data_IF_534859162088
#
_entry.id   IF_534859162088
#
_cell.length_a   1.000
_cell.length_b   1.000
_cell.length_c   1.000
_cell.angle_alpha   90.00
_cell.angle_beta   90.00
_cell.angle_gamma   90.00
#
_symmetry.space_group_name_H-M   'P 1'
#
loop_
_entity.id
_entity.type
_entity.pdbx_description
1 polymer ?
#
# COMPACT_ATOMS: atom_id res chain seq x y z
N UNK A 1 31.57 11.18 8.75
CA UNK A 1 30.64 10.32 8.06
C UNK A 1 29.74 10.05 9.67
N UNK A 2 28.52 11.18 9.84
CA UNK A 2 27.25 10.70 10.60
C UNK A 2 26.08 10.11 10.41
N UNK A 3 25.47 9.26 11.01
CA UNK A 3 24.76 9.01 10.89
C UNK A 3 23.60 9.41 10.64
N UNK A 4 22.33 8.90 9.19
CA UNK A 4 21.87 9.16 8.51
C UNK A 4 20.37 9.65 9.46
N UNK A 5 19.70 10.41 9.60
CA UNK A 5 18.44 10.85 10.49
C UNK A 5 17.47 10.75 10.22
N UNK A 6 17.22 9.85 9.17
CA UNK A 6 15.86 8.99 8.73
C UNK A 6 15.85 7.80 7.91
N UNK A 7 16.73 6.60 8.76
CA UNK A 7 16.65 5.31 8.47
C UNK A 7 15.61 4.48 7.46
N UNK A 8 14.15 4.95 7.72
CA UNK A 8 12.92 4.59 7.32
C UNK A 8 12.52 4.98 5.74
N UNK A 9 13.25 6.28 5.48
CA UNK A 9 13.23 6.70 3.95
C UNK A 9 13.99 6.28 2.38
N UNK A 10 15.25 5.46 2.92
CA UNK A 10 15.50 4.55 2.36
C UNK A 10 15.48 2.93 2.50
N UNK A 11 14.82 2.70 3.47
CA UNK A 11 14.18 1.85 3.28
C UNK A 11 12.95 1.27 2.58
N UNK A 12 12.24 2.67 2.46
CA UNK A 12 11.01 2.57 1.07
C UNK A 12 12.12 2.06 -0.40
N UNK A 13 13.27 2.54 -0.55
CA UNK A 13 14.17 2.27 -1.75
C UNK A 13 15.10 1.14 -1.49
N UNK A 14 14.84 -0.11 -0.62
CA UNK A 14 15.10 -1.52 -0.13
C UNK A 14 13.81 -2.41 -0.41
N UNK A 15 12.78 -1.61 -0.56
CA UNK A 15 11.10 -2.70 -0.57
C UNK A 15 11.44 -3.51 -2.22
N UNK A 16 10.73 -4.08 -2.64
CA UNK A 16 10.71 -5.06 -3.91
C UNK A 16 10.71 -4.36 -4.92
N UNK A 17 11.09 -2.89 -5.06
CA UNK A 17 10.92 -1.93 -6.20
C UNK A 17 11.81 -0.94 -5.79
N UNK A 18 13.04 -1.14 -5.27
CA UNK A 18 14.36 -0.53 -4.95
C UNK A 18 15.34 -1.23 -6.06
N UNK A 19 16.01 -0.67 -6.83
CA UNK A 19 17.01 -1.57 -7.94
C UNK A 19 17.36 -2.59 -7.63
N UNK A 20 16.51 -3.31 -9.21
CA UNK A 20 17.68 -4.53 -9.50
C UNK A 20 18.77 -3.87 -9.91
N UNK A 21 19.59 -4.47 -9.07
CA UNK A 21 21.23 -4.14 -9.77
C UNK A 21 21.35 -5.28 -10.48
N UNK A 22 21.61 -5.44 -11.56
CA UNK A 22 22.05 -5.89 -12.54
C UNK A 22 23.34 -7.30 -12.37
N UNK A 23 23.48 -8.22 -12.04
CA UNK A 23 24.60 -9.14 -11.00
C UNK A 23 26.01 -8.46 -11.62
N UNK A 24 26.83 -8.49 -10.97
CA UNK A 24 28.27 -7.79 -11.02
C UNK A 24 28.91 -9.48 -11.87
N UNK A 25 29.58 -8.96 -12.54
CA UNK A 25 30.39 -10.02 -13.64
C UNK A 25 31.47 -11.04 -12.11
N UNK A 26 31.60 -10.56 -11.37
CA UNK A 26 31.88 -11.63 -10.58
C UNK A 26 30.94 -12.11 -9.68
N UNK A 27 29.95 -11.94 -9.72
CA UNK A 27 29.18 -12.86 -8.92
C UNK A 27 28.25 -13.37 -10.05
N UNK A 28 28.07 -13.22 -11.29
CA UNK A 28 27.88 -14.04 -12.12
C UNK A 28 28.87 -15.00 -12.15
N UNK A 29 30.25 -15.19 -12.38
CA UNK A 29 31.90 -16.00 -12.48
C UNK A 29 31.41 -16.87 -10.83
N UNK A 30 31.01 -16.54 -9.97
CA UNK A 30 30.39 -17.52 -8.79
C UNK A 30 29.32 -17.97 -8.92
N UNK A 31 28.29 -17.42 -9.56
CA UNK A 31 27.31 -18.60 -9.90
C UNK A 31 27.54 -19.60 -10.46
N UNK A 32 28.37 -19.55 -11.78
CA UNK A 32 29.19 -20.41 -13.29
C UNK A 32 29.53 -21.34 -12.27
N UNK A 33 30.58 -21.20 -11.44
CA UNK A 33 31.66 -21.83 -10.71
C UNK A 33 30.74 -22.45 -9.42
N UNK A 34 29.79 -22.40 -9.17
CA UNK A 34 28.72 -23.14 -8.07
C UNK A 34 28.09 -23.98 -9.38
N UNK A 35 27.40 -23.95 -10.32
CA UNK A 35 26.57 -24.84 -11.34
C UNK A 35 27.54 -25.79 -11.81
N UNK A 36 28.66 -25.16 -11.88
CA UNK A 36 30.24 -26.20 -12.78
C UNK A 36 30.44 -27.04 -11.01
N UNK A 37 30.70 -26.83 -10.38
CA UNK A 37 30.43 -27.57 -8.64
C UNK A 37 29.79 -28.32 -8.44
N UNK A 38 28.31 -28.47 -9.35
CA UNK A 38 27.59 -29.49 -8.82
C UNK A 38 27.23 -29.89 -10.00
N UNK A 39 27.72 -30.05 -10.64
CA UNK A 39 27.39 -30.96 -12.23
C UNK A 39 28.75 -31.87 -12.25
N UNK A 40 29.97 -32.10 -11.14
CA UNK A 40 30.75 -32.81 -11.21
C UNK A 40 30.64 -33.43 -10.69
N UNK A 41 30.20 -35.23 -10.44
CA UNK A 41 30.34 -36.28 -10.49
C UNK A 41 29.18 -37.64 -9.73
N UNK A 42 28.99 -38.28 -10.11
CA UNK A 42 28.21 -39.49 -10.10
C UNK A 42 28.78 -40.37 -10.53
N UNK A 43 29.35 -41.14 -10.13
CA UNK A 43 29.74 -42.84 -10.36
C UNK A 43 30.45 -43.73 -9.37
N UNK A 44 29.73 -44.34 -8.39
CA UNK A 44 30.16 -45.94 -7.84
C UNK A 44 31.08 -45.29 -6.92
N UNK A 45 30.68 -45.95 -5.28
CA UNK A 45 30.54 -46.98 -3.99
C UNK A 45 32.19 -47.65 -4.19
N UNK A 46 32.78 -48.42 -3.24
CA UNK A 46 32.51 -47.99 -1.95
C UNK A 46 33.77 -48.69 -1.03
N UNK A 47 34.61 -48.48 0.06
CA UNK A 47 34.41 -49.10 1.18
C UNK A 47 35.52 -48.29 2.27
N UNK A 48 35.07 -49.06 3.56
CA UNK A 48 35.94 -48.77 4.66
C UNK A 48 35.91 -47.71 5.72
N UNK A 49 35.19 -47.80 6.86
CA UNK A 49 35.19 -47.48 8.22
C UNK A 49 36.51 -47.05 9.14
N UNK A 50 36.59 -46.64 10.58
CA UNK A 50 35.88 -45.70 10.94
C UNK A 50 36.80 -44.19 12.00
N UNK A 51 35.91 -43.63 12.70
CA UNK A 51 36.63 -42.90 13.68
C UNK A 51 35.53 -41.41 14.22
N UNK A 52 34.46 -41.90 14.97
CA UNK A 52 34.32 -41.56 16.48
C UNK A 52 35.31 -39.77 16.70
N UNK A 53 34.73 -38.95 17.76
CA UNK A 53 33.60 -38.63 18.26
C UNK A 53 33.43 -37.03 18.46
N UNK A 54 32.06 -36.68 19.03
CA UNK A 54 31.67 -37.00 20.17
C UNK A 54 30.49 -36.46 20.25
N UNK A 55 29.75 -37.49 20.92
CA UNK A 55 28.17 -36.78 21.53
C UNK A 55 28.32 -35.65 22.89
N UNK A 56 27.78 -34.92 22.50
CA UNK A 56 27.05 -34.26 23.82
C UNK A 56 25.37 -33.94 23.78
N UNK A 57 24.72 -34.82 24.53
CA UNK A 57 22.80 -34.24 24.50
C UNK A 57 23.36 -33.65 26.02
N UNK A 58 21.85 -33.05 26.32
CA UNK A 58 20.94 -32.71 27.37
C UNK A 58 20.53 -31.08 26.76
N UNK A 59 19.11 -31.29 26.70
CA UNK A 59 18.05 -31.34 27.63
C UNK A 59 17.58 -29.98 28.40
N UNK A 60 16.55 -29.17 28.55
CA UNK A 60 15.12 -29.45 28.19
C UNK A 60 14.02 -28.22 28.59
N UNK A 61 13.28 -28.46 28.11
CA UNK A 61 12.46 -26.90 28.35
C UNK A 61 11.21 -26.89 27.25
N UNK A 62 10.70 -27.51 26.50
CA UNK A 62 9.42 -27.88 26.57
C UNK A 62 8.02 -26.53 26.60
N UNK A 63 7.51 -26.39 25.88
CA UNK A 63 6.25 -25.67 25.64
C UNK A 63 5.65 -25.77 24.89
N UNK A 64 4.86 -26.90 24.50
CA UNK A 64 3.87 -27.17 22.74
C UNK A 64 2.94 -26.23 23.52
N UNK A 65 2.66 -25.57 22.80
CA UNK A 65 1.17 -25.11 22.80
C UNK A 65 0.00 -25.26 21.57
N UNK A 66 -0.62 -26.59 21.23
CA UNK A 66 -1.03 -26.71 20.69
C UNK A 66 -2.52 -26.02 20.41
N UNK A 67 -2.53 -25.08 19.59
CA UNK A 67 -4.35 -24.47 19.10
C UNK A 67 -4.88 -25.28 18.93
N UNK A 68 -5.78 -25.98 19.44
CA UNK A 68 -6.97 -26.63 18.85
C UNK A 68 -8.14 -25.86 18.59
N UNK A 69 -8.11 -25.13 17.26
CA UNK A 69 -9.48 -24.52 16.39
C UNK A 69 -10.50 -25.51 16.30
N UNK A 70 -11.41 -25.15 17.39
CA UNK A 70 -12.31 -25.84 17.48
C UNK A 70 -13.92 -24.77 17.03
N UNK A 71 -13.74 -25.32 15.67
CA UNK A 71 -15.15 -24.47 15.15
C UNK A 71 -16.44 -25.26 15.93
N UNK A 72 -17.01 -24.35 16.41
CA UNK A 72 -18.62 -24.54 16.94
C UNK A 72 -19.53 -24.82 15.49
N UNK A 73 -19.59 -25.72 15.42
CA UNK A 73 -21.27 -26.01 14.60
C UNK A 73 -22.63 -25.21 15.01
N UNK A 74 -23.09 -23.96 14.49
CA UNK A 74 -24.31 -23.32 15.07
C UNK A 74 -25.28 -24.48 13.99
N UNK A 75 -25.85 -25.41 14.61
CA UNK A 75 -27.37 -25.93 14.77
C UNK A 75 -28.37 -25.55 14.60
N UNK A 76 -29.08 -25.05 13.96
CA UNK A 76 -29.70 -23.87 13.27
C UNK A 76 -30.70 -25.04 13.49
N UNK A 77 -31.88 -25.60 14.74
CA UNK A 77 -33.17 -26.41 14.98
C UNK A 77 -34.52 -26.63 14.01
N UNK A 78 -34.74 -27.84 13.63
CA UNK A 78 -35.51 -28.24 13.16
C UNK A 78 -36.45 -28.07 13.26
N UNK A 79 -38.02 -27.77 12.98
CA UNK A 79 -39.31 -27.51 13.08
C UNK A 79 -39.99 -28.44 12.35
N UNK A 80 -40.55 -29.54 13.10
CA UNK A 80 -41.13 -30.49 12.40
C UNK A 80 -42.70 -30.27 12.03
N UNK A 81 -42.76 -30.67 10.18
CA UNK A 81 -44.21 -31.28 10.26
C UNK A 81 -45.65 -30.30 9.70
N UNK A 82 -45.97 -30.15 9.14
CA UNK A 82 -47.24 -31.11 8.47
C UNK A 82 -47.35 -30.84 6.80
N UNK A 83 -47.58 -32.43 6.15
CA UNK A 83 -47.86 -32.55 4.60
C UNK A 83 -49.61 -32.62 4.41
N UNK A 84 -50.42 -32.13 3.65
CA UNK A 84 -50.59 -32.74 2.67
C UNK A 84 -51.45 -32.06 1.81
N UNK A 85 -51.38 -31.68 0.22
CA UNK A 85 -52.48 -32.85 -0.78
C UNK A 85 -51.71 -32.27 -2.04
N UNK A 86 -52.03 -33.21 -3.29
CA UNK A 86 -52.25 -33.33 -4.53
C UNK A 86 -52.39 -32.26 -5.41
N UNK A 87 -52.14 -31.75 -6.54
CA UNK A 87 -52.93 -31.66 -7.51
C UNK A 87 -51.75 -31.58 -9.05
N UNK A 88 -52.33 -31.95 -10.04
CA UNK A 88 -51.72 -32.23 -11.47
C UNK A 88 -51.21 -30.52 -12.23
N UNK A 89 -50.78 -30.74 -13.11
CA UNK A 89 -50.49 -30.10 -14.35
C UNK A 89 -48.83 -29.31 -14.84
N UNK A 90 -48.58 -29.86 -15.49
CA UNK A 90 -47.29 -29.17 -16.18
C UNK A 90 -47.18 -28.42 -17.14
N UNK A 91 -46.93 -27.27 -17.01
CA UNK A 91 -46.49 -25.88 -17.47
C UNK A 91 -45.28 -25.27 -17.31
N UNK A 92 -44.12 -25.07 -18.43
CA UNK A 92 -42.87 -24.65 -17.82
C UNK A 92 -43.00 -23.26 -17.54
N UNK A 93 -43.10 -22.63 -16.02
CA UNK A 93 -42.90 -21.42 -15.44
C UNK A 93 -42.04 -20.38 -16.29
N UNK A 94 -42.16 -19.37 -17.07
CA UNK A 94 -41.37 -18.53 -17.22
C UNK A 94 -40.30 -18.20 -16.04
N UNK A 95 -39.42 -18.16 -15.56
CA UNK A 95 -39.09 -17.84 -14.48
C UNK A 95 -38.57 -16.26 -14.97
N UNK A 96 -39.56 -15.33 -15.02
CA UNK A 96 -39.57 -14.20 -14.27
C UNK A 96 -38.70 -13.73 -13.34
N UNK A 97 -37.28 -13.50 -13.51
CA UNK A 97 -36.40 -13.42 -12.44
C UNK A 97 -36.50 -11.79 -12.13
N UNK A 98 -37.92 -11.54 -10.84
CA UNK A 98 -38.06 -10.64 -10.22
C UNK A 98 -36.65 -10.22 -9.71
N UNK A 99 -36.15 -8.33 -10.37
CA UNK A 99 -34.84 -7.98 -9.55
C UNK A 99 -34.70 -8.24 -7.76
N UNK A 100 -33.65 -9.16 -7.24
CA UNK A 100 -33.72 -9.34 -5.65
C UNK A 100 -33.44 -8.04 -4.97
N UNK A 101 -33.96 -7.37 -4.20
CA UNK A 101 -33.43 -6.25 -3.36
C UNK A 101 -32.15 -5.60 -3.41
N UNK A 102 -31.92 -4.93 -3.50
CA UNK A 102 -31.19 -3.76 -2.90
C UNK A 102 -29.83 -3.78 -2.77
N UNK A 103 -29.06 -4.09 -2.96
CA UNK A 103 -27.36 -3.91 -1.87
C UNK A 103 -27.40 -2.52 -1.52
N UNK A 104 -27.02 -2.34 -0.63
CA UNK A 104 -27.44 -1.07 0.64
C UNK A 104 -25.70 -0.94 0.56
N UNK A 105 -25.17 -1.44 0.35
CA UNK A 105 -23.58 -0.89 0.04
C UNK A 105 -22.69 -1.19 -1.77
N UNK A 106 -21.65 -0.10 -2.41
CA UNK A 106 -21.46 -0.17 -3.09
C UNK A 106 -20.63 -2.28 -3.38
N UNK A 107 -20.39 -2.64 -4.41
CA UNK A 107 -19.61 -3.74 -4.45
C UNK A 107 -17.80 -3.99 -4.11
N UNK A 108 -17.57 -4.76 -2.92
CA UNK A 108 -16.38 -4.81 -3.25
C UNK A 108 -15.07 -4.44 -4.25
N UNK A 109 -15.33 -4.62 -4.94
CA UNK A 109 -14.57 -4.73 -6.55
C UNK A 109 -14.79 -3.08 -6.86
N UNK A 110 -16.20 -2.55 -6.54
CA UNK A 110 -16.18 -1.11 -7.05
C UNK A 110 -15.73 -0.28 -6.29
N UNK A 111 -15.26 -0.71 -5.04
CA UNK A 111 -14.50 0.20 -4.11
C UNK A 111 -13.03 0.45 -4.44
N UNK A 112 -12.60 -1.58 -4.58
CA UNK A 112 -10.85 -0.65 -4.80
C UNK A 112 -10.95 -0.65 -5.60
N UNK A 113 -11.22 -0.82 -6.86
CA UNK A 113 -10.86 -0.21 -7.95
C UNK A 113 -10.96 1.39 -8.01
N UNK A 114 -12.24 1.86 -7.29
CA UNK A 114 -11.72 3.60 -6.81
C UNK A 114 -10.75 3.77 -6.16
N UNK A 115 -10.48 3.00 -5.37
CA UNK A 115 -9.26 3.19 -4.29
C UNK A 115 -8.14 3.55 -5.31
N UNK A 116 -7.73 2.55 -5.96
CA UNK A 116 -6.68 2.03 -7.29
C UNK A 116 -6.19 3.21 -7.57
N UNK A 117 -7.87 3.87 -8.65
CA UNK A 117 -7.82 4.87 -9.34
C UNK A 117 -8.08 5.95 -8.97
N UNK A 118 -7.69 6.48 -8.30
CA UNK A 118 -8.81 7.50 -7.07
C UNK A 118 -8.47 8.69 -7.97
N UNK A 119 -7.36 8.94 -8.73
CA UNK A 119 -7.09 10.30 -9.46
C UNK A 119 -7.79 10.57 -10.72
N UNK A 120 -8.20 9.47 -11.03
CA UNK A 120 -9.22 9.32 -12.61
C UNK A 120 -10.76 9.90 -11.62
N UNK A 121 -10.88 10.46 -10.89
CA UNK A 121 -12.59 10.53 -10.40
C UNK A 121 -12.27 12.09 -9.94
N UNK A 122 -11.44 12.89 -9.88
CA UNK A 122 -11.25 13.95 -9.45
C UNK A 122 -10.46 14.71 -10.58
N UNK A 123 -10.21 16.30 -10.71
CA UNK A 123 -9.67 17.19 -11.03
C UNK A 123 -8.69 18.02 -10.67
N UNK A 124 -9.05 18.14 -9.00
CA UNK A 124 -8.31 19.16 -8.29
C UNK A 124 -8.68 18.70 -6.89
N UNK A 125 -7.74 18.61 -6.18
CA UNK A 125 -7.61 18.28 -4.67
C UNK A 125 -7.14 19.41 -3.85
N UNK A 126 -7.64 19.80 -2.96
CA UNK A 126 -7.12 20.75 -2.28
C UNK A 126 -7.46 20.02 -0.44
N UNK A 127 -6.39 19.63 0.62
CA UNK A 127 -6.89 19.86 2.09
C UNK A 127 -5.68 19.80 2.78
N UNK A 128 -5.72 18.76 3.94
CA UNK A 128 -4.80 18.63 4.87
C UNK A 128 -5.58 17.17 5.75
N UNK A 129 -4.20 16.43 6.41
CA UNK A 129 -4.46 15.27 7.12
C UNK A 129 -3.24 15.72 8.13
N UNK A 130 -3.61 14.60 9.70
CA UNK A 130 -2.67 14.82 10.37
C UNK A 130 -2.90 12.93 10.39
N UNK A 131 -1.09 13.08 10.51
CA UNK A 131 -0.93 11.47 10.58
C UNK A 131 -0.31 11.13 12.19
N UNK A 132 -0.52 10.48 12.69
CA UNK A 132 0.01 9.58 13.80
C UNK A 132 0.90 8.17 14.06
N UNK A 133 1.78 8.19 13.89
CA UNK A 133 3.01 6.96 13.79
C UNK A 133 3.69 7.04 15.30
N UNK A 134 3.80 5.81 16.19
CA UNK A 134 4.22 5.69 17.40
C UNK A 134 4.79 6.90 18.18
N UNK A 135 4.03 7.69 18.47
CA UNK A 135 3.60 8.96 19.26
C UNK A 135 4.26 10.21 18.82
N UNK A 136 4.70 10.25 17.43
CA UNK A 136 4.48 11.06 16.82
C UNK A 136 3.69 11.70 15.45
N UNK A 137 3.38 13.04 15.56
CA UNK A 137 2.00 13.54 15.14
C UNK A 137 2.90 14.79 13.67
N UNK A 138 2.30 14.09 12.75
CA UNK A 138 2.24 15.55 11.64
C UNK A 138 1.08 15.74 10.94
N UNK A 139 1.43 17.16 10.63
CA UNK A 139 0.38 17.45 9.83
C UNK A 139 0.78 17.58 8.03
N UNK A 140 -0.04 17.07 7.34
CA UNK A 140 0.48 17.25 5.89
C UNK A 140 -0.46 17.96 5.11
N UNK A 141 -0.23 19.47 4.44
CA UNK A 141 -1.11 20.10 3.25
C UNK A 141 -1.25 19.58 1.98
N UNK A 142 -2.11 19.99 1.37
CA UNK A 142 -1.84 19.72 -0.10
C UNK A 142 -2.44 20.07 -1.00
N UNK A 143 -1.98 20.99 -2.60
CA UNK A 143 -3.09 20.84 -3.43
C UNK A 143 -2.65 20.35 -4.39
N UNK A 144 -3.26 19.70 -5.47
CA UNK A 144 -3.15 19.02 -6.43
C UNK A 144 -4.18 19.39 -7.45
N UNK A 145 -3.60 18.95 -9.26
CA UNK A 145 -3.91 18.85 -9.91
C UNK A 145 -3.72 17.75 -11.01
N UNK A 146 -5.35 17.41 -11.31
CA UNK A 146 -4.61 15.97 -12.22
C UNK A 146 -5.04 16.50 -13.48
N UNK A 147 -5.00 15.42 -14.98
CA UNK A 147 -5.57 15.76 -15.79
C UNK A 147 -4.20 16.16 -16.91
N UNK A 148 -4.24 16.96 -18.01
CA UNK A 148 -3.14 17.17 -19.25
C UNK A 148 -2.46 18.26 -18.49
N UNK A 149 -2.61 18.85 -17.53
CA UNK A 149 -1.20 19.86 -16.47
C UNK A 149 -1.32 19.51 -15.45
N UNK A 150 -0.94 18.36 -14.98
CA UNK A 150 -0.87 17.57 -13.37
C UNK A 150 0.48 18.26 -12.74
N UNK A 151 0.22 18.67 -11.38
CA UNK A 151 1.10 19.54 -10.67
C UNK A 151 0.45 19.24 -8.88
N UNK A 152 1.43 19.88 -8.48
CA UNK A 152 1.39 19.15 -6.80
C UNK A 152 1.93 20.33 -5.82
N UNK A 153 1.59 20.67 -4.80
CA UNK A 153 2.09 21.52 -3.67
C UNK A 153 1.74 20.30 -2.63
N UNK A 154 2.81 19.80 -1.39
CA UNK A 154 2.35 19.28 -0.60
C UNK A 154 3.61 19.55 0.21
N UNK A 155 2.99 20.37 1.89
CA UNK A 155 4.04 20.61 2.88
C UNK A 155 3.77 19.55 3.79
N UNK A 156 4.96 19.33 4.52
CA UNK A 156 4.86 18.39 5.95
C UNK A 156 5.66 19.46 6.63
N UNK A 157 4.74 18.92 8.05
CA UNK A 157 5.30 19.41 9.58
C UNK A 157 5.07 18.68 10.19
N UNK A 158 5.96 18.42 11.58
CA UNK A 158 5.84 18.28 12.78
C UNK A 158 4.56 19.02 13.68
N UNK A 159 3.56 18.29 14.48
CA UNK A 159 2.46 19.23 14.85
C UNK A 159 3.30 20.24 16.12
N UNK A 160 4.36 20.08 16.47
CA UNK A 160 5.26 20.72 17.46
C UNK A 160 6.78 21.03 17.52
N UNK A 161 6.79 21.30 15.58
CA UNK A 161 7.83 22.16 15.36
C UNK A 161 7.54 23.24 14.53
N UNK A 162 8.40 24.37 14.07
CA UNK A 162 8.39 25.28 12.87
C UNK A 162 8.90 24.76 11.90
N UNK A 163 9.57 23.86 11.68
CA UNK A 163 10.10 23.46 10.32
C UNK A 163 9.28 22.31 9.36
N UNK A 164 9.82 22.52 8.31
CA UNK A 164 8.52 22.04 7.12
C UNK A 164 9.43 21.38 6.23
N UNK A 165 9.10 20.33 5.49
CA UNK A 165 9.31 19.74 4.17
C UNK A 165 8.24 19.91 3.03
N UNK A 166 8.64 20.84 2.03
CA UNK A 166 7.71 20.95 0.85
C UNK A 166 8.20 19.73 0.09
N UNK A 167 7.49 19.76 -1.02
CA UNK A 167 6.96 18.81 -2.24
C UNK A 167 6.69 19.56 -3.48
N UNK A 168 6.98 20.14 -4.11
CA UNK A 168 6.47 20.52 -5.33
C UNK A 168 6.90 20.63 -6.84
N UNK A 169 5.91 20.56 -7.46
CA UNK A 169 5.43 19.64 -9.06
C UNK A 169 5.01 20.93 -9.90
N UNK A 170 5.63 20.98 -10.83
CA UNK A 170 4.57 21.44 -11.91
C UNK A 170 4.25 20.73 -13.19
N UNK A 171 4.85 19.00 -13.56
CA UNK A 171 4.37 17.89 -13.53
C UNK A 171 5.67 17.77 -14.68
N UNK A 172 6.86 18.17 -15.07
CA UNK A 172 7.76 18.49 -15.55
C UNK A 172 9.37 18.23 -14.33
N UNK A 173 9.36 18.88 -12.74
CA UNK A 173 10.03 19.21 -12.44
C UNK A 173 9.90 18.44 -11.09
N UNK A 174 10.57 17.71 -9.72
CA UNK A 174 10.09 18.34 -8.89
C UNK A 174 11.08 18.90 -7.49
N UNK A 175 10.76 20.29 -7.22
CA UNK A 175 11.07 20.30 -6.10
C UNK A 175 11.21 19.97 -4.69
N UNK A 176 11.87 19.74 -3.68
CA UNK A 176 12.18 19.07 -2.28
C UNK A 176 12.72 20.51 -1.20
N UNK A 177 11.80 20.90 -0.97
CA UNK A 177 12.58 21.84 0.02
C UNK A 177 12.78 21.75 1.99
N UNK A 178 13.76 21.50 2.48
CA UNK A 178 14.37 21.30 3.68
C UNK A 178 14.34 22.83 4.52
N UNK A 179 13.00 23.20 5.61
CA UNK A 179 13.39 24.82 5.85
C UNK A 179 14.33 24.78 7.16
N UNK A 180 15.02 23.63 7.72
CA UNK A 180 15.37 23.48 9.05
C UNK A 180 17.09 23.74 8.13
N UNK A 181 17.48 22.64 7.07
CA UNK A 181 18.59 22.84 6.65
C UNK A 181 19.08 24.37 5.60
N UNK A 182 17.66 25.03 5.07
CA UNK A 182 17.50 25.83 4.20
C UNK A 182 18.24 25.32 2.70
N UNK A 183 17.80 24.06 2.47
CA UNK A 183 18.70 23.13 1.05
C UNK A 183 17.29 23.27 0.20
N UNK A 184 17.93 22.86 -1.31
CA UNK A 184 16.47 22.46 -1.94
C UNK A 184 17.32 21.24 -2.78
N UNK A 185 16.54 20.64 -3.53
CA UNK A 185 16.48 19.27 -4.28
C UNK A 185 15.74 19.85 -5.39
N UNK A 186 16.18 19.80 -6.70
CA UNK A 186 15.08 20.25 -7.59
C UNK A 186 16.03 19.01 -9.02
N UNK A 187 14.76 18.35 -9.41
CA UNK A 187 15.62 17.42 -10.77
C UNK A 187 14.13 17.20 -11.59
N UNK A 188 14.54 16.72 -12.72
CA UNK A 188 13.60 16.43 -13.67
C UNK A 188 12.76 15.31 -12.89
N UNK A 189 10.94 15.43 -13.48
CA UNK A 189 10.57 14.21 -13.21
C UNK A 189 11.04 13.36 -14.44
N UNK A 190 10.61 12.09 -14.16
CA UNK A 190 10.03 11.10 -15.62
C UNK A 190 9.20 11.74 -16.02
N UNK A 191 8.93 11.43 -17.49
CA UNK A 191 7.53 11.40 -18.30
C UNK A 191 6.28 10.87 -17.20
N UNK A 192 5.25 11.33 -17.72
CA UNK A 192 3.89 11.03 -16.96
C UNK A 192 3.96 9.25 -17.13
N UNK A 193 3.40 8.85 -15.70
CA UNK A 193 3.30 7.48 -15.69
C UNK A 193 2.08 7.18 -16.41
N UNK A 194 2.38 6.00 -17.08
CA UNK A 194 1.39 5.04 -17.97
C UNK A 194 0.04 4.54 -17.05
N UNK A 195 -0.89 4.41 -17.06
CA UNK A 195 -2.35 3.69 -16.17
C UNK A 195 -1.70 2.59 -16.34
N UNK A 196 -2.12 1.57 -15.69
CA UNK A 196 -1.74 0.07 -15.61
C UNK A 196 -2.95 -0.09 -16.29
N UNK A 197 -2.99 -1.35 -17.71
CA UNK A 197 -3.72 -2.12 -18.21
C UNK A 197 -3.49 -3.33 -17.22
N UNK A 198 -4.89 -4.10 -16.94
CA UNK A 198 -5.06 -5.63 -16.96
C UNK A 198 -5.30 -5.60 -15.21
N UNK A 199 -4.74 -6.75 -14.93
CA UNK A 199 -5.41 -7.04 -13.36
C UNK A 199 -4.41 -6.37 -12.74
N UNK A 200 -4.65 -5.63 -11.11
CA UNK A 200 -3.51 -4.95 -10.03
C UNK A 200 -3.11 -6.31 -9.51
N UNK A 201 -3.18 -7.23 -9.12
CA UNK A 201 -2.80 -7.51 -8.00
C UNK A 201 -2.96 -9.82 -8.63
N UNK A 202 -1.77 -10.02 -9.12
CA UNK A 202 -2.00 -11.40 -9.09
C UNK A 202 -0.54 -12.57 -9.41
N UNK A 203 -0.79 -13.80 -9.13
CA UNK A 203 0.22 -14.70 -9.56
C UNK A 203 0.95 -15.01 -10.08
N UNK A 204 2.42 -14.68 -10.35
CA UNK A 204 3.17 -15.33 -12.06
C UNK A 204 3.00 -16.77 -12.02
N UNK A 205 3.78 -17.39 -12.87
CA UNK A 205 4.05 -18.48 -13.25
C UNK A 205 4.76 -19.21 -12.56
N UNK A 206 5.77 -18.68 -11.14
CA UNK A 206 6.76 -19.00 -10.06
C UNK A 206 5.73 -18.97 -8.98
N UNK A 207 4.59 -18.14 -9.05
CA UNK A 207 3.80 -18.38 -8.08
C UNK A 207 3.82 -16.87 -7.12
N UNK A 208 4.99 -15.78 -7.28
CA UNK A 208 4.77 -15.12 -7.10
C UNK A 208 3.99 -13.29 -6.66
N UNK A 209 3.72 -12.98 -5.60
CA UNK A 209 2.57 -11.53 -6.08
C UNK A 209 3.20 -10.79 -6.84
N UNK A 210 2.54 -10.37 -7.64
CA UNK A 210 2.34 -8.80 -7.79
C UNK A 210 1.85 -8.24 -7.83
N UNK A 211 2.27 -6.77 -7.23
CA UNK A 211 1.17 -5.65 -7.03
C UNK A 211 1.19 -4.41 -8.17
N UNK A 212 0.49 -4.68 -8.79
CA UNK A 212 0.57 -3.04 -9.87
C UNK A 212 -0.33 -1.94 -8.98
N UNK A 213 0.36 -0.92 -8.88
CA UNK A 213 0.23 0.62 -8.34
C UNK A 213 -0.12 1.22 -9.24
N UNK A 214 -1.10 2.45 -9.21
CA UNK A 214 -1.48 3.37 -10.02
C UNK A 214 0.20 4.48 -10.23
N UNK A 215 0.51 4.47 -11.21
CA UNK A 215 1.39 5.76 -11.61
C UNK A 215 0.95 7.37 -10.70
N UNK A 216 1.51 8.35 -10.46
CA UNK A 216 1.21 9.37 -9.86
C UNK A 216 1.84 10.54 -10.79
N UNK A 217 0.81 11.39 -11.59
CA UNK A 217 1.27 12.09 -12.78
C UNK A 217 1.22 13.74 -11.87
N UNK A 218 0.80 13.81 -11.13
CA UNK A 218 1.25 15.64 -10.52
C UNK A 218 2.12 15.16 -9.40
N UNK A 219 2.75 13.58 -9.03
CA UNK A 219 3.61 13.56 -8.25
C UNK A 219 3.74 14.06 -6.78
N UNK A 220 2.82 13.78 -6.24
CA UNK A 220 2.07 14.14 -4.50
C UNK A 220 3.11 13.90 -3.53
N UNK A 221 3.94 13.15 -4.15
CA UNK A 221 4.68 12.95 -2.67
C UNK A 221 4.15 11.68 -1.46
N UNK A 222 4.35 12.62 -0.43
CA UNK A 222 3.57 11.75 0.44
C UNK A 222 2.19 11.52 0.52
N UNK A 223 1.09 12.69 -0.02
CA UNK A 223 -0.32 13.10 -0.28
C UNK A 223 -0.48 11.62 -0.83
N UNK A 224 -0.14 10.92 -2.10
CA UNK A 224 -0.79 9.99 -2.11
C UNK A 224 -0.67 8.78 -1.30
N UNK A 225 -0.41 8.80 -0.01
CA UNK A 225 -0.97 8.00 0.40
C UNK A 225 -2.56 8.24 0.38
N UNK A 226 -2.91 9.45 0.71
CA UNK A 226 -4.53 9.91 1.14
C UNK A 226 -5.00 9.83 -0.55
N UNK A 227 -4.94 10.61 -1.41
CA UNK A 227 -5.29 10.51 -2.88
C UNK A 227 -5.55 9.61 -3.72
N UNK A 228 -4.42 8.89 -3.59
CA UNK A 228 -3.90 7.74 -4.37
C UNK A 228 -3.69 6.33 -3.55
N UNK A 229 -4.46 5.79 -2.76
CA UNK A 229 -4.33 4.95 -1.78
C UNK A 229 -3.98 3.98 -2.15
N UNK A 230 -3.15 3.27 -3.33
CA UNK A 230 -3.28 2.08 -3.79
C UNK A 230 -2.14 1.05 -2.90
N UNK A 231 -1.50 1.48 -1.91
CA UNK A 231 -0.54 0.78 -0.90
C UNK A 231 -1.63 0.29 0.37
N UNK A 232 -2.39 1.20 0.45
CA UNK A 232 -3.56 0.93 1.64
C UNK A 232 -4.49 -0.07 0.83
N UNK A 233 -4.82 0.19 -0.26
CA UNK A 233 -5.91 -1.36 -0.99
C UNK A 233 -5.05 -2.59 -1.07
N UNK A 234 -3.72 -3.35 -1.07
CA UNK A 234 -3.31 -3.62 -1.46
C UNK A 234 -3.11 -4.43 0.10
N UNK A 235 -2.75 -3.81 1.16
CA UNK A 235 -3.53 -4.26 2.54
C UNK A 235 -4.46 -4.92 2.89
N UNK A 236 -5.56 -4.96 1.80
CA UNK A 236 -7.05 -5.31 2.31
C UNK A 236 -7.34 -6.81 1.63
N UNK A 237 -5.84 -7.16 0.92
CA UNK A 237 -6.26 -8.38 0.28
C UNK A 237 -5.02 -9.65 0.77
N UNK A 238 -5.77 -10.36 0.64
CA UNK A 238 -4.69 -11.87 1.16
C UNK A 238 -3.62 -12.12 0.54
N UNK A 239 -2.53 -11.82 0.08
CA UNK A 239 -1.23 -12.26 -0.45
C UNK A 239 -0.93 -13.64 -0.87
N UNK A 240 -1.94 -14.52 -0.29
CA UNK A 240 -1.68 -16.35 -0.43
C UNK A 240 -2.79 -16.68 -1.03
N UNK A 241 -4.25 -16.04 -0.99
CA UNK A 241 -5.58 -16.23 -1.78
C UNK A 241 -5.63 -15.16 -2.97
N UNK A 242 -4.87 -14.31 -2.97
CA UNK A 242 -5.64 -12.96 -3.64
C UNK A 242 -7.15 -12.57 -3.64
N UNK A 243 -7.43 -13.11 -1.84
CA UNK A 243 -9.10 -12.18 -1.58
C UNK A 243 -9.17 -11.15 -0.88
N UNK A 244 -9.87 -10.72 -1.18
CA UNK A 244 -10.28 -9.60 -0.07
C UNK A 244 -10.23 -9.54 1.58
N UNK A 245 -9.43 -9.29 2.35
CA UNK A 245 -9.41 -9.33 3.56
C UNK A 245 -10.45 -8.48 4.69
N UNK A 246 -11.23 -7.73 3.97
CA UNK A 246 -12.02 -6.79 4.87
C UNK A 246 -13.76 -7.06 4.45
N UNK A 247 -13.80 -6.27 5.27
CA UNK A 247 -15.73 -6.32 5.03
C UNK A 247 -16.69 -4.66 5.41
N UNK A 248 -17.13 -4.45 4.60
CA UNK A 248 -17.80 -3.28 4.62
C UNK A 248 -19.12 -2.94 5.93
N UNK A 249 -18.34 -2.70 6.79
CA UNK A 249 -19.27 -2.45 8.20
C UNK A 249 -20.45 -1.49 8.66
N UNK A 250 -20.23 0.02 7.50
CA UNK A 250 -21.31 0.86 7.51
C UNK A 250 -20.61 1.78 6.46
N UNK A 251 -21.55 3.17 6.52
CA UNK A 251 -21.29 4.67 5.86
C UNK A 251 -21.49 5.66 6.82
N UNK A 252 -20.81 6.94 6.69
CA UNK A 252 -20.88 7.67 7.56
C UNK A 252 -20.51 8.90 6.54
N UNK A 253 -20.91 9.96 6.81
CA UNK A 253 -20.61 11.43 6.98
C UNK A 253 -18.88 11.66 7.06
N UNK A 254 -17.99 12.10 6.43
CA UNK A 254 -17.25 12.57 6.83
C UNK A 254 -16.90 13.66 6.47
N UNK A 255 -16.41 14.73 6.86
CA UNK A 255 -16.28 16.27 5.99
C UNK A 255 -17.29 16.79 4.97
N UNK A 256 -18.29 16.37 5.39
CA UNK A 256 -19.48 16.54 4.33
C UNK A 256 -19.35 15.92 3.20
N UNK A 257 -18.57 14.86 3.04
CA UNK A 257 -18.70 13.25 2.06
C UNK A 257 -19.24 12.32 2.75
N UNK A 258 -19.26 11.57 1.43
CA UNK A 258 -20.31 9.83 2.25
C UNK A 258 -19.26 9.19 1.95
N UNK A 259 -18.51 8.44 2.87
CA UNK A 259 -17.41 7.94 3.70
C UNK A 259 -17.87 6.28 3.49
N UNK A 260 -17.33 5.08 3.05
CA UNK A 260 -17.80 4.05 3.09
C UNK A 260 -16.99 3.19 3.90
N UNK A 261 -17.09 2.47 5.21
CA UNK A 261 -16.19 2.34 5.91
C UNK A 261 -15.97 0.39 6.09
N UNK A 262 -14.35 0.48 5.81
CA UNK A 262 -14.27 -1.00 5.37
C UNK A 262 -13.30 -1.45 6.79
N UNK A 263 -13.62 -3.02 7.34
CA UNK A 263 -12.58 -3.29 8.73
C UNK A 263 -12.16 -4.28 8.52
N UNK A 264 -11.04 -4.66 8.68
CA UNK A 264 -10.57 -6.03 8.52
C UNK A 264 -9.51 -6.84 9.64
N UNK A 265 -8.55 -7.82 8.85
CA UNK A 265 -7.39 -8.13 10.07
C UNK A 265 -6.19 -7.56 8.68
N UNK A 266 -5.06 -7.55 9.82
CA UNK A 266 -3.72 -6.95 8.78
C UNK A 266 -3.07 -8.13 8.46
N UNK A 267 -2.21 -8.47 7.65
CA UNK A 267 -1.21 -9.88 7.29
C UNK A 267 0.41 -9.56 8.74
N UNK A 268 0.59 -10.75 8.55
CA UNK A 268 1.75 -10.80 8.95
C UNK A 268 2.66 -9.87 9.30
N UNK A 269 3.15 -9.08 7.58
CA UNK A 269 4.27 -8.33 7.76
C UNK A 269 3.74 -6.77 8.04
N UNK A 270 2.42 -6.44 7.95
CA UNK A 270 1.80 -4.99 7.89
C UNK A 270 1.50 -4.98 9.08
N UNK A 271 0.80 -6.10 10.11
CA UNK A 271 0.83 -5.95 11.52
C UNK A 271 1.91 -6.05 12.33
N UNK A 272 3.03 -6.90 11.69
CA UNK A 272 4.72 -6.77 12.55
C UNK A 272 4.81 -5.08 12.18
N UNK A 273 4.86 -4.63 10.89
CA UNK A 273 5.48 -3.09 11.08
C UNK A 273 5.03 -2.09 11.46
N UNK A 274 3.63 -2.13 11.82
CA UNK A 274 2.63 -0.98 12.44
C UNK A 274 2.19 -1.37 13.87
N UNK A 275 2.61 -2.41 14.67
CA UNK A 275 1.87 -3.59 15.91
C UNK A 275 0.74 -3.18 16.25
N UNK A 276 0.37 -3.73 15.02
CA UNK A 276 -1.57 -3.69 15.11
C UNK A 276 -1.86 -4.86 14.27
N UNK A 277 -2.89 -4.94 14.37
CA UNK A 277 -3.45 -6.45 14.29
C UNK A 277 -5.10 -6.07 13.00
N UNK A 278 -5.43 -5.43 13.76
CA UNK A 278 -6.71 -4.37 12.75
C UNK A 278 -6.67 -3.38 11.95
N UNK A 279 -7.53 -2.78 11.07
CA UNK A 279 -7.73 -1.96 10.57
C UNK A 279 -8.80 -1.28 10.20
N UNK A 280 -9.41 -0.56 10.16
CA UNK A 280 -10.14 0.77 9.98
C UNK A 280 -10.26 1.68 8.74
N UNK A 281 -11.01 1.69 7.65
CA UNK A 281 -10.91 2.68 6.63
C UNK A 281 -12.33 3.33 6.69
N UNK A 282 -12.11 4.97 6.09
CA UNK A 282 -13.31 5.52 5.35
C UNK A 282 -12.12 6.06 4.48
N UNK A 283 -12.92 5.45 3.68
CA UNK A 283 -13.09 5.93 1.76
C UNK A 283 -14.00 6.52 1.27
N UNK A 284 -13.57 7.83 1.23
CA UNK A 284 -14.80 8.90 -0.06
C UNK A 284 -15.17 7.69 -0.91
N UNK A 285 -16.77 7.88 -0.77
CA UNK A 285 -17.58 6.95 -2.02
C UNK A 285 -17.54 6.98 -3.22
N UNK A 286 -17.73 8.11 -3.52
CA UNK A 286 -17.25 8.59 -5.10
C UNK A 286 -16.41 8.22 -5.28
N UNK A 287 -14.72 8.95 -5.33
CA UNK A 287 -13.69 9.50 -5.25
C UNK A 287 -12.48 8.36 -5.28
N UNK A 288 -12.87 7.41 -4.32
CA UNK A 288 -11.97 6.56 -3.52
C UNK A 288 -11.06 6.91 -2.75
N UNK A 289 -10.73 8.29 -2.98
CA UNK A 289 -9.54 8.98 -1.75
C UNK A 289 -10.25 8.17 0.12
N UNK A 290 -8.81 8.08 1.00
CA UNK A 290 -8.61 7.57 1.87
C UNK A 290 -8.77 9.12 3.12
N UNK A 291 -9.96 8.89 3.40
CA UNK A 291 -10.64 10.05 4.38
C UNK A 291 -10.04 9.78 6.20
N UNK A 292 -9.86 8.64 6.36
CA UNK A 292 -9.39 8.44 7.90
C UNK A 292 -8.97 6.54 7.63
N UNK A 293 -8.18 6.47 8.34
CA UNK A 293 -7.39 5.49 8.53
C UNK A 293 -7.03 5.45 10.24
N UNK A 294 -7.31 3.82 10.74
CA UNK A 294 -7.00 3.55 12.02
C UNK A 294 -6.47 2.39 12.05
N UNK A 295 -5.33 2.00 12.68
CA UNK A 295 -4.66 0.15 13.27
C UNK A 295 -4.83 -0.06 14.22
N UNK A 296 -5.22 -0.55 14.64
CA UNK A 296 -5.57 -0.89 16.26
C UNK A 296 -4.76 -2.57 16.46
N UNK A 297 -4.15 -1.97 17.86
CA UNK A 297 -3.63 -3.81 17.81
C UNK A 297 -4.61 -4.10 19.28
N UNK A 298 -4.13 -5.54 19.86
CA UNK A 298 -4.87 -6.31 20.53
C UNK A 298 -5.21 -5.57 21.71
N UNK A 299 -4.89 -4.21 22.56
CA UNK A 299 -5.34 -3.90 23.28
C UNK A 299 -6.27 -2.48 23.04
N UNK A 300 -6.42 -2.32 21.27
CA UNK A 300 -7.34 -1.28 21.12
C UNK A 300 -6.66 -0.36 21.39
N UNK A 301 -5.18 -0.16 21.71
CA UNK A 301 -4.30 1.28 21.01
C UNK A 301 -4.45 1.15 19.62
N UNK A 302 -4.11 2.88 19.01
CA UNK A 302 -4.05 2.84 17.99
C UNK A 302 -2.81 3.44 17.78
N UNK A 303 -1.79 2.62 16.79
CA UNK A 303 -0.36 2.89 17.02
C UNK A 303 -0.18 3.72 15.53
N UNK A 304 -1.00 3.62 14.79
CA UNK A 304 -1.08 4.53 13.35
C UNK A 304 -2.62 4.70 13.26
N UNK A 305 -2.26 6.04 12.51
CA UNK A 305 -4.24 6.64 12.22
C UNK A 305 -3.35 8.04 11.24
N UNK A 306 -3.98 7.84 9.79
CA UNK A 306 -4.50 9.23 9.15
C UNK A 306 -6.04 9.48 9.02
N UNK A 307 -5.96 10.93 9.30
CA UNK A 307 -6.99 11.79 9.69
C UNK A 307 -7.27 12.87 8.86
N UNK A 308 -7.69 13.20 7.60
CA UNK A 308 -8.33 14.15 7.00
C UNK A 308 -8.98 15.07 7.60
N UNK A 309 -8.35 16.44 7.81
CA UNK A 309 -8.66 17.54 8.88
C UNK A 309 -9.79 18.52 7.81
N UNK A 310 -9.21 18.38 6.40
CA UNK A 310 -10.05 19.05 5.37
C UNK A 310 -10.62 18.59 4.18
N UNK A 311 -10.66 18.74 2.83
CA UNK A 311 -11.02 18.49 1.74
C UNK A 311 -11.72 19.37 0.96
N UNK A 312 -11.37 19.85 -0.34
CA UNK A 312 -12.14 20.12 -1.01
C UNK A 312 -12.07 19.31 -2.71
N UNK A 313 -13.44 19.10 -3.36
CA UNK A 313 -12.55 18.25 -5.03
C UNK A 313 -13.35 19.19 -5.42
N UNK A 314 -12.43 19.56 -7.06
CA UNK A 314 -12.67 20.00 -7.96
C UNK A 314 -13.55 21.35 -7.66
N UNK A 315 -13.33 22.15 -6.63
CA UNK A 315 -13.13 23.79 -6.91
C UNK A 315 -11.80 24.45 -7.18
N UNK A 316 -10.97 24.02 -7.82
CA UNK A 316 -10.11 24.72 -8.19
C UNK A 316 -8.78 24.52 -6.88
N UNK A 317 -7.62 24.83 -7.63
CA UNK A 317 -6.47 24.89 -6.68
C UNK A 317 -5.51 26.06 -7.24
N UNK A 318 -4.73 26.71 -6.55
CA UNK A 318 -3.89 27.82 -6.77
C UNK A 318 -2.64 27.45 -7.15
N UNK A 319 -2.44 27.49 -8.39
CA UNK A 319 -1.58 26.78 -9.50
C UNK A 319 0.35 27.60 -9.36
N UNK A 320 -0.44 28.96 -8.36
CA UNK A 320 0.93 29.41 -8.54
C UNK A 320 2.38 28.92 -7.02
N UNK A 321 1.28 28.02 -6.81
CA UNK A 321 2.05 27.19 -5.72
C UNK A 321 3.06 26.11 -6.21
N UNK A 322 2.79 25.91 -8.03
CA UNK A 322 3.35 24.73 -8.46
C UNK A 322 4.44 25.31 -9.20
N UNK A 323 5.02 26.27 -8.52
CA UNK A 323 6.28 26.59 -9.69
C UNK A 323 7.46 25.81 -8.67
N UNK A 324 8.57 25.57 -9.84
CA UNK A 324 9.55 24.63 -9.07
C UNK A 324 10.90 25.54 -9.17
N UNK A 325 10.74 26.71 -8.94
CA UNK A 325 11.69 28.02 -9.13
C UNK A 325 12.54 27.66 -8.28
N UNK A 326 13.68 28.00 -8.30
CA UNK A 326 14.83 28.05 -7.45
C UNK A 326 15.00 29.17 -6.27
N UNK A 327 14.30 28.49 -5.11
CA UNK A 327 14.17 29.27 -3.80
C UNK A 327 15.73 30.01 -3.56
N UNK A 328 15.64 31.66 -3.40
CA UNK A 328 16.74 32.72 -3.57
C UNK A 328 16.87 32.65 -2.06
N UNK A 329 18.71 32.37 -2.11
CA UNK A 329 19.01 32.25 -0.26
C UNK A 329 18.51 30.55 0.27
N UNK A 330 18.69 29.50 -0.67
CA UNK A 330 18.70 28.41 -0.05
C UNK A 330 19.50 27.00 -0.85
N UNK A 331 20.95 26.32 -0.50
CA UNK A 331 21.82 25.47 -0.96
C UNK A 331 21.02 24.74 -1.37
N UNK A 332 21.32 24.43 -2.93
CA UNK A 332 21.24 23.74 -4.13
C UNK A 332 22.15 22.17 -3.54
N UNK A 333 21.06 21.63 -3.23
CA UNK A 333 21.71 19.78 -3.50
C UNK A 333 21.71 19.02 -4.42
N UNK A 334 20.89 19.34 -5.62
CA UNK A 334 20.91 18.74 -6.89
C UNK A 334 21.62 18.25 -7.14
N UNK A 335 23.11 18.38 -7.11
CA UNK A 335 24.26 17.54 -8.01
C UNK A 335 25.05 16.35 -7.26
N UNK A 336 23.99 16.13 -5.59
CA UNK A 336 24.75 15.56 -4.95
C UNK A 336 23.87 13.58 -5.23
N UNK A 337 23.26 13.99 -5.32
CA UNK A 337 22.07 12.76 -6.38
C UNK A 337 22.39 11.85 -7.72
N UNK A 338 23.95 12.00 -8.16
CA UNK A 338 23.69 11.40 -9.65
C UNK A 338 23.15 11.89 -11.32
N UNK A 339 23.62 13.09 -11.18
CA UNK A 339 23.01 13.28 -12.78
C UNK A 339 23.19 12.12 -13.53
N UNK A 340 22.29 11.56 -14.37
CA UNK A 340 22.15 11.07 -15.30
C UNK A 340 22.55 11.42 -16.64
N UNK A 341 23.65 11.95 -16.60
CA UNK A 341 24.51 12.58 -18.06
C UNK A 341 23.60 11.54 -19.18
N UNK A 342 22.34 12.32 -19.80
CA UNK A 342 22.04 11.47 -20.99
C UNK A 342 23.40 11.82 -21.95
N UNK A 343 24.03 11.03 -22.31
CA UNK A 343 25.07 11.96 -23.25
C UNK A 343 24.13 11.20 -24.47
N UNK A 344 24.01 12.47 -25.76
CA UNK A 344 23.16 12.30 -26.93
C UNK A 344 24.39 11.93 -27.80
N UNK A 345 23.87 10.70 -28.81
CA UNK A 345 24.70 10.74 -30.12
C UNK A 345 23.67 9.63 -30.64
#
# INVERSE_FOLDING_TARGET
>A
MKPNEYPWYDRLKDGPFGRERKPTERQLLEIEKRIASRSGGRRRRPAFLPIAACVIILATGVGLFTVHKQYGKFEIGKSDGRSIVSGHGSRPLEVTRQPSSHNKYPSYSTIEDRMLNSIDNFNTVKGSYRQFEHGVTQEVEFEIAEGDSPGSYVRVKKTDSSEYTEWVSDGQYVLQLDSQKKEYIRHLSGGPPVKPEGPRYYKDERGNNNWVGRGDPARTSVAKEVILPSNFTFWMIDADTLQPTYSITGTETFLGRNAVILEGALGDYIGSKFKATGYKYWIDSETGILLKLQLTDDQNQIPFSIEMQSIEIDIGVDRTKFSTEEPVGWEDKSSGRGAVQIDGS
#
